data_IF_697116700578
#
_entry.id   IF_697116700578
#
_cell.length_a   1.000
_cell.length_b   1.000
_cell.length_c   1.000
_cell.angle_alpha   90.00
_cell.angle_beta   90.00
_cell.angle_gamma   90.00
#
_symmetry.space_group_name_H-M   'P 1'
#
loop_
_entity.id
_entity.type
_entity.pdbx_description
1 polymer ?
#
# COMPACT_ATOMS: atom_id res chain seq x y z
N UNK A 1 2.71 -4.04 -6.23
CA UNK A 1 1.81 -4.56 -4.90
C UNK A 1 0.84 -5.73 -5.29
N UNK A 2 0.44 -5.66 -6.67
CA UNK A 2 -0.97 -6.38 -7.10
C UNK A 2 -0.76 -6.95 -8.74
N UNK A 3 -0.30 -8.44 -9.10
CA UNK A 3 -0.13 -9.04 -10.22
C UNK A 3 -0.59 -9.89 -10.50
N UNK A 4 -0.90 -10.30 -11.71
CA UNK A 4 -1.62 -11.54 -12.56
C UNK A 4 -0.68 -12.42 -12.00
N UNK A 5 -1.29 -13.61 -11.15
CA UNK A 5 -0.76 -14.47 -11.22
C UNK A 5 -0.03 -15.66 -12.80
N UNK A 6 0.90 -15.94 -12.28
CA UNK A 6 1.73 -16.30 -13.81
C UNK A 6 2.42 -15.04 -14.63
N UNK A 7 1.95 -13.92 -14.16
CA UNK A 7 2.76 -12.66 -15.58
C UNK A 7 4.24 -12.31 -15.05
N UNK A 8 5.33 -11.76 -16.15
CA UNK A 8 6.25 -11.81 -15.99
C UNK A 8 6.21 -10.73 -14.44
N UNK A 9 5.26 -9.56 -14.15
CA UNK A 9 5.74 -9.03 -13.13
C UNK A 9 6.10 -9.80 -11.76
N UNK A 10 5.31 -11.32 -11.66
CA UNK A 10 5.66 -12.32 -10.83
C UNK A 10 7.01 -12.43 -10.95
N UNK A 11 7.50 -12.80 -11.96
CA UNK A 11 9.03 -13.46 -11.93
C UNK A 11 10.04 -12.50 -12.14
N UNK A 12 10.19 -10.90 -12.01
CA UNK A 12 11.19 -9.90 -12.13
C UNK A 12 10.57 -9.25 -10.98
N UNK A 13 9.68 -9.20 -10.01
CA UNK A 13 9.92 -7.90 -9.57
C UNK A 13 10.13 -8.24 -7.91
N UNK A 14 11.27 -7.89 -7.85
CA UNK A 14 11.75 -7.28 -6.28
C UNK A 14 10.51 -7.06 -5.56
N UNK A 15 10.43 -8.04 -4.25
CA UNK A 15 9.51 -7.24 -2.90
C UNK A 15 9.58 -5.74 -3.49
N UNK A 16 8.36 -4.95 -2.88
CA UNK A 16 8.34 -3.77 -3.03
C UNK A 16 8.41 -3.17 -0.93
N UNK A 17 7.77 -4.53 -0.36
CA UNK A 17 8.57 -3.59 0.90
C UNK A 17 9.84 -4.05 1.40
N UNK A 18 10.56 -4.83 0.61
CA UNK A 18 12.46 -5.00 0.89
C UNK A 18 12.87 -3.69 0.62
N UNK A 19 11.93 -3.20 -0.73
CA UNK A 19 12.75 -1.75 -1.08
C UNK A 19 12.80 -0.43 -0.15
N UNK A 20 11.04 -1.01 0.74
CA UNK A 20 11.04 0.20 1.71
C UNK A 20 12.05 -0.04 3.18
N UNK A 21 11.64 -1.34 3.67
CA UNK A 21 11.91 -1.63 4.72
C UNK A 21 13.36 -2.83 4.23
N UNK A 22 14.48 -2.18 4.35
CA UNK A 22 15.42 -3.07 3.64
C UNK A 22 15.61 -4.19 5.03
N UNK A 23 15.26 -5.53 4.59
CA UNK A 23 15.43 -6.26 5.58
C UNK A 23 16.84 -6.91 5.90
N UNK A 24 17.16 -7.05 7.51
CA UNK A 24 18.50 -7.43 7.90
C UNK A 24 19.12 -8.84 7.23
N UNK A 25 17.67 -9.48 6.89
CA UNK A 25 18.62 -10.86 6.41
C UNK A 25 18.50 -10.93 4.49
N UNK A 26 18.95 -12.34 4.16
CA UNK A 26 19.30 -12.38 2.75
C UNK A 26 18.30 -13.06 2.10
N UNK A 27 17.22 -13.28 3.20
CA UNK A 27 15.64 -13.80 2.77
C UNK A 27 14.90 -13.02 3.13
N UNK A 28 13.74 -12.53 1.73
CA UNK A 28 12.09 -11.63 2.06
C UNK A 28 11.57 -12.10 2.84
N UNK A 29 10.96 -11.24 4.04
CA UNK A 29 10.01 -11.49 5.12
C UNK A 29 8.67 -11.60 4.61
N UNK A 30 8.61 -11.08 3.79
CA UNK A 30 7.06 -10.31 3.04
C UNK A 30 6.71 -11.47 2.24
N UNK A 31 5.34 -12.20 3.06
CA UNK A 31 5.07 -13.43 2.18
C UNK A 31 3.59 -13.05 1.65
N UNK A 32 4.36 -13.14 0.19
CA UNK A 32 2.78 -13.37 -0.81
C UNK A 32 2.09 -14.49 -0.88
N UNK A 33 0.94 -14.17 -1.09
CA UNK A 33 -0.30 -14.64 -1.38
C UNK A 33 -1.15 -14.80 -2.34
N UNK A 34 -2.10 -15.90 -3.02
CA UNK A 34 -2.81 -15.50 -4.14
C UNK A 34 -4.58 -15.18 -3.84
N UNK A 35 -5.03 -14.42 -4.32
CA UNK A 35 -6.33 -13.99 -4.32
C UNK A 35 -6.75 -14.41 -5.80
N UNK A 36 -8.46 -15.30 -5.16
CA UNK A 36 -8.70 -16.28 -6.00
C UNK A 36 -10.37 -15.25 -6.29
N UNK A 37 -10.87 -14.49 -5.42
CA UNK A 37 -12.06 -13.67 -5.52
C UNK A 37 -12.56 -13.11 -7.38
N UNK A 38 -13.35 -14.26 -8.01
CA UNK A 38 -13.79 -14.06 -9.30
C UNK A 38 -14.75 -12.61 -9.54
N UNK A 39 -15.63 -12.59 -8.44
CA UNK A 39 -16.09 -11.45 -8.09
C UNK A 39 -15.92 -10.32 -8.48
N UNK A 40 -14.45 -9.87 -7.58
CA UNK A 40 -13.71 -8.36 -8.07
C UNK A 40 -13.14 -8.52 -8.70
N UNK A 41 -12.18 -9.68 -9.51
CA UNK A 41 -11.40 -9.47 -10.20
C UNK A 41 -11.68 -10.86 -11.28
N UNK A 42 -12.62 -10.76 -12.20
CA UNK A 42 -13.31 -12.43 -12.92
C UNK A 42 -12.17 -12.87 -13.59
N UNK A 43 -11.13 -12.15 -14.28
CA UNK A 43 -10.73 -12.68 -15.37
C UNK A 43 -9.19 -13.14 -14.68
N UNK A 44 -8.48 -13.04 -14.43
CA UNK A 44 -7.40 -13.56 -13.31
C UNK A 44 -7.20 -13.72 -11.69
N UNK A 45 -6.54 -14.44 -11.38
CA UNK A 45 -5.63 -14.57 -10.03
C UNK A 45 -4.83 -13.29 -9.62
N UNK A 46 -4.90 -13.27 -8.57
CA UNK A 46 -3.97 -11.86 -7.62
C UNK A 46 -3.14 -12.30 -7.05
N UNK A 47 -1.86 -12.27 -7.22
CA UNK A 47 -0.24 -12.09 -6.60
C UNK A 47 -1.07 -10.81 -5.33
N UNK A 48 -1.07 -10.71 -3.79
CA UNK A 48 -0.75 -9.56 -2.81
C UNK A 48 0.08 -10.13 -2.12
N UNK A 49 0.37 -9.15 -0.62
CA UNK A 49 1.29 -9.20 0.17
C UNK A 49 0.53 -9.37 1.15
N UNK A 50 0.52 -10.39 2.35
CA UNK A 50 -0.23 -10.38 3.11
C UNK A 50 0.04 -10.21 4.72
N UNK A 51 1.68 -10.29 4.50
CA UNK A 51 2.20 -9.46 6.10
C UNK A 51 3.08 -8.19 5.42
N UNK A 52 2.35 -7.05 5.15
CA UNK A 52 2.85 -5.89 4.93
C UNK A 52 2.85 -5.04 6.23
N UNK A 53 4.14 -4.42 6.58
CA UNK A 53 3.94 -3.09 7.27
C UNK A 53 3.26 -1.50 7.80
N UNK A 54 2.91 -1.47 6.19
CA UNK A 54 2.14 -0.64 5.22
C UNK A 54 0.84 -1.41 5.24
N UNK A 55 -0.34 -0.35 5.89
CA UNK A 55 -1.95 -1.19 5.60
C UNK A 55 -2.16 -1.06 4.29
N UNK A 56 -1.42 0.07 3.51
CA UNK A 56 -1.95 0.31 2.14
C UNK A 56 -1.99 -0.68 1.46
N UNK A 57 -0.60 -1.46 1.58
CA UNK A 57 -0.14 -2.49 0.97
C UNK A 57 -0.27 -3.83 1.21
N UNK A 58 -1.23 -4.16 2.16
CA UNK A 58 -1.76 -5.77 2.63
C UNK A 58 -2.82 -5.52 2.38
N UNK A 59 -2.81 -7.34 1.85
CA UNK A 59 -4.42 -7.44 1.39
C UNK A 59 -4.28 -7.44 -0.33
N UNK A 60 -4.97 -8.24 -1.07
CA UNK A 60 -5.59 -7.46 -2.35
C UNK A 60 -6.08 -6.61 -2.63
N UNK A 61 -5.20 -5.69 -3.33
CA UNK A 61 -6.19 -4.54 -3.57
C UNK A 61 -6.76 -4.17 -4.42
N UNK A 62 -7.25 -5.09 -5.31
CA UNK A 62 -8.57 -5.28 -6.10
C UNK A 62 -9.75 -5.71 -5.22
N UNK A 63 -10.08 -6.19 -4.43
CA UNK A 63 -10.58 -6.72 -3.50
C UNK A 63 -11.19 -5.26 -2.64
N UNK A 64 -10.14 -4.61 -1.76
CA UNK A 64 -9.83 -3.34 -1.14
C UNK A 64 -10.40 -2.48 -2.11
N UNK A 65 -10.19 -2.16 -3.68
CA UNK A 65 -11.03 -1.26 -4.28
C UNK A 65 -12.53 -1.66 -3.79
N UNK A 66 -13.08 -2.90 -4.56
CA UNK A 66 -14.20 -3.26 -4.83
C UNK A 66 -15.04 -2.66 -3.31
N UNK A 67 -14.70 -3.06 -2.39
CA UNK A 67 -15.01 -3.10 -0.66
C UNK A 67 -15.35 -1.38 -0.32
N UNK A 68 -14.62 -0.74 -1.38
CA UNK A 68 -15.31 0.68 -0.77
C UNK A 68 -15.78 1.64 -1.52
N UNK A 69 -16.92 2.44 -0.73
CA UNK A 69 -17.79 2.93 -1.50
C UNK A 69 -17.69 4.08 -2.34
N UNK A 70 -18.68 5.19 -2.67
CA UNK A 70 -19.23 4.34 -4.24
C UNK A 70 -18.57 4.19 -5.31
N UNK A 71 -17.28 3.66 -5.67
CA UNK A 71 -16.44 3.26 -6.79
C UNK A 71 -17.97 2.38 -7.42
N UNK A 72 -18.61 2.73 -8.54
CA UNK A 72 -19.62 2.08 -9.07
C UNK A 72 -20.07 0.90 -8.84
N UNK A 73 -21.01 0.23 -8.74
CA UNK A 73 -21.29 -1.43 -9.29
C UNK A 73 -20.40 -1.65 -10.54
N UNK A 74 -20.74 -0.72 -11.57
CA UNK A 74 -19.58 -1.00 -12.48
C UNK A 74 -18.30 -1.54 -12.36
N UNK A 75 -17.50 -0.97 -11.35
CA UNK A 75 -16.22 -0.90 -11.24
C UNK A 75 -15.44 -2.51 -10.45
N UNK A 76 -16.59 -2.89 -9.92
CA UNK A 76 -16.40 -5.04 -9.90
C UNK A 76 -16.13 -5.31 -11.37
N UNK A 77 -15.27 -5.82 -11.77
CA UNK A 77 -15.20 -6.31 -12.89
C UNK A 77 -13.80 -5.89 -14.06
N UNK A 78 -13.79 -6.03 -15.57
CA UNK A 78 -13.15 -5.27 -16.42
C UNK A 78 -12.71 -3.66 -15.99
N UNK A 79 -13.19 -3.25 -15.00
CA UNK A 79 -12.43 -1.54 -14.64
C UNK A 79 -12.34 -1.18 -13.56
N UNK A 80 -11.95 -2.74 -12.75
CA UNK A 80 -11.19 -2.32 -11.52
C UNK A 80 -9.35 -2.64 -11.64
N UNK A 81 -9.26 -0.82 -11.22
CA UNK A 81 -7.76 -0.36 -11.32
C UNK A 81 -7.06 -0.79 -10.02
N UNK A 82 -7.62 -1.45 -9.38
CA UNK A 82 -7.04 -2.18 -8.30
C UNK A 82 -6.96 -0.52 -6.88
N UNK A 83 -6.11 -1.17 -5.43
CA UNK A 83 -6.28 0.02 -4.42
C UNK A 83 -5.10 1.17 -4.96
N UNK A 84 -5.41 2.26 -5.11
CA UNK A 84 -4.58 3.20 -5.20
C UNK A 84 -3.49 3.12 -4.24
N UNK A 85 -2.06 3.53 -4.70
CA UNK A 85 -1.07 3.45 -3.81
C UNK A 85 -0.62 1.70 -3.68
N UNK A 86 -1.54 0.93 -3.62
CA UNK A 86 -0.50 -0.50 -3.58
C UNK A 86 -0.51 -0.85 -4.92
N UNK A 87 -1.77 -0.97 -6.11
CA UNK A 87 -1.12 -1.87 -7.08
C UNK A 87 -1.01 -0.74 -8.29
N UNK A 88 -1.09 0.88 -8.09
CA UNK A 88 -0.82 1.73 -9.36
C UNK A 88 -0.49 2.94 -8.21
N UNK A 89 -0.04 4.23 -8.80
CA UNK A 89 0.33 5.26 -8.19
C UNK A 89 -1.46 5.64 -8.05
N UNK A 90 -1.14 6.71 -6.87
CA UNK A 90 -2.63 7.44 -6.73
C UNK A 90 -2.41 8.09 -7.78
N UNK A 91 -4.11 8.83 -7.88
CA UNK A 91 -3.98 10.19 -9.03
C UNK A 91 -4.19 11.12 -7.62
N UNK A 92 -4.36 12.62 -7.69
CA UNK A 92 -4.09 14.14 -7.23
C UNK A 92 -5.75 13.73 -6.64
N UNK A 93 -6.72 13.02 -7.03
CA UNK A 93 -8.30 12.65 -6.47
C UNK A 93 -7.87 11.60 -5.53
N UNK A 94 -7.22 10.68 -5.46
CA UNK A 94 -7.25 9.47 -4.97
C UNK A 94 -6.07 9.28 -3.66
N UNK A 95 -5.52 10.86 -3.30
CA UNK A 95 -4.10 10.98 -2.25
C UNK A 95 -5.21 10.97 -1.06
N UNK A 96 -6.46 11.35 -1.17
CA UNK A 96 -6.99 11.09 0.02
C UNK A 96 -7.28 9.41 0.55
N UNK A 97 -7.30 8.54 -0.39
CA UNK A 97 -7.50 7.07 -0.14
C UNK A 97 -6.42 6.62 0.81
N UNK A 98 -5.26 7.18 0.94
CA UNK A 98 -4.24 6.68 1.14
C UNK A 98 -3.79 7.75 2.78
N UNK A 99 -3.46 6.83 3.67
CA UNK A 99 -3.36 7.01 5.21
C UNK A 99 -2.09 8.07 5.61
N UNK A 100 -1.95 8.73 5.69
CA UNK A 100 -0.93 9.76 6.09
C UNK A 100 0.36 9.49 6.23
N UNK A 101 0.22 8.27 7.44
CA UNK A 101 1.85 7.49 7.59
C UNK A 101 2.25 6.50 6.50
N UNK A 102 1.26 6.29 5.29
CA UNK A 102 1.80 5.24 4.80
C UNK A 102 2.41 5.77 3.14
N UNK A 103 2.46 7.45 3.10
CA UNK A 103 3.12 7.84 2.36
C UNK A 103 4.25 7.61 1.71
N UNK A 104 5.46 7.95 3.08
CA UNK A 104 6.89 7.39 2.51
C UNK A 104 7.07 6.39 1.37
N UNK A 105 6.19 4.97 2.22
CA UNK A 105 6.51 3.99 1.26
C UNK A 105 5.85 3.75 0.11
N UNK A 106 4.35 4.37 0.05
CA UNK A 106 4.22 4.90 -1.54
C UNK A 106 4.83 5.73 -2.25
N UNK A 107 5.56 6.69 -1.77
CA UNK A 107 6.24 7.55 -2.69
C UNK A 107 7.53 6.55 -3.67
N UNK A 108 7.97 5.47 -2.51
CA UNK A 108 9.51 4.93 -2.42
C UNK A 108 9.11 3.80 -3.77
N UNK A 109 7.67 3.32 -3.39
CA UNK A 109 7.27 1.75 -4.39
C UNK A 109 6.65 2.66 -5.75
N UNK A 110 6.15 3.24 -5.82
CA UNK A 110 5.80 4.12 -6.91
C UNK A 110 6.23 5.07 -8.16
N UNK A 111 7.40 5.95 -7.14
CA UNK A 111 8.67 6.44 -7.34
C UNK A 111 7.48 8.38 -7.81
N UNK A 112 6.74 8.28 -6.98
CA UNK A 112 6.07 9.82 -7.12
C UNK A 112 6.08 10.42 -5.61
N UNK A 113 5.91 12.00 -5.81
CA UNK A 113 6.38 12.84 -5.13
C UNK A 113 5.36 12.57 -3.79
N UNK A 114 5.43 12.95 -2.47
CA UNK A 114 4.58 12.83 -1.48
C UNK A 114 3.78 14.40 -1.45
N UNK A 115 2.62 14.28 -1.59
CA UNK A 115 1.66 15.57 -1.25
C UNK A 115 2.29 16.46 -0.64
N UNK A 116 2.00 17.92 -0.58
CA UNK A 116 2.79 18.93 0.63
C UNK A 116 2.11 19.07 1.87
N UNK A 117 0.85 18.81 1.85
CA UNK A 117 0.07 18.80 2.85
C UNK A 117 0.37 17.88 3.00
N UNK A 118 0.48 16.73 2.96
CA UNK A 118 0.65 15.13 4.19
C UNK A 118 2.07 15.11 4.43
N UNK A 119 3.25 15.91 3.61
CA UNK A 119 4.97 16.10 4.02
C UNK A 119 4.11 17.20 5.46
N UNK A 120 3.49 18.05 5.70
CA UNK A 120 3.12 18.84 6.54
C UNK A 120 2.86 18.35 7.87
N UNK A 121 1.67 17.48 7.82
CA UNK A 121 1.07 16.49 8.85
C UNK A 121 2.21 15.40 9.11
N UNK A 122 3.20 14.90 8.39
CA UNK A 122 4.21 14.28 9.05
C UNK A 122 5.38 14.93 9.62
N UNK A 123 5.97 16.10 9.60
CA UNK A 123 7.01 16.99 10.01
C UNK A 123 5.98 17.63 11.02
N UNK A 124 4.92 17.73 11.52
CA UNK A 124 4.26 18.33 12.77
C UNK A 124 4.00 16.99 14.11
N UNK A 125 3.99 15.29 13.69
CA UNK A 125 3.87 14.90 14.14
C UNK A 125 5.34 14.00 15.01
N UNK A 126 6.83 14.41 13.71
CA UNK A 126 7.98 14.26 14.20
C UNK A 126 8.46 15.15 15.46
N UNK A 127 7.71 16.43 15.32
CA UNK A 127 8.06 17.47 15.76
C UNK A 127 7.41 17.49 17.52
N UNK A 128 6.28 16.77 17.42
CA UNK A 128 5.66 16.43 18.93
C UNK A 128 5.56 15.32 19.46
N UNK A 129 6.95 14.59 19.68
CA UNK A 129 7.41 13.56 20.38
C UNK A 129 7.71 13.99 21.87
N UNK A 130 6.72 13.76 23.02
CA UNK A 130 7.07 14.38 24.10
C UNK A 130 8.08 14.01 24.81
N UNK A 131 9.14 14.65 25.18
CA UNK A 131 10.26 14.51 25.86
C UNK A 131 9.68 13.61 27.00
N UNK A 132 10.12 12.52 27.92
CA UNK A 132 9.72 11.67 28.73
C UNK A 132 10.08 13.37 30.01
N UNK A 133 9.51 13.19 30.67
CA UNK A 133 8.90 14.57 31.83
C UNK A 133 9.45 13.96 33.14
N UNK A 134 10.56 14.24 33.55
CA UNK A 134 11.38 13.73 34.74
C UNK A 134 10.23 14.53 35.74
N UNK A 135 10.22 13.54 36.29
CA UNK A 135 9.10 13.73 37.24
C UNK A 135 9.95 14.15 38.46
N UNK A 136 10.70 15.40 39.02
CA UNK A 136 11.44 15.33 40.12
C UNK A 136 10.47 16.09 41.73
N UNK A 137 10.02 15.54 42.32
CA UNK A 137 9.17 16.10 43.53
C UNK A 137 9.21 14.74 44.89
N UNK A 138 9.24 15.34 45.44
CA UNK A 138 10.34 15.94 46.44
C UNK A 138 10.61 15.21 47.86
#
# INVERSE_FOLDING_TARGET
MCYIQGSVLQATSTCPMCKVFRPSSSRCPHIKDTCYNRASHPQYDIVYIRNAEVPTFAGCGFCKWAANPPSSPKTSGSHNSGWPGCCRAPTSTETRCIPAADWPAVSVVHHIPIPQDIKTLLELVKRGSPTPYTQSGS
#
